data_IF_212187669891
#
_entry.id   IF_212187669891
#
_cell.length_a   1.000
_cell.length_b   1.000
_cell.length_c   1.000
_cell.angle_alpha   90.00
_cell.angle_beta   90.00
_cell.angle_gamma   90.00
#
_symmetry.space_group_name_H-M   'P 1'
#
loop_
_entity.id
_entity.type
_entity.pdbx_description
1 polymer ?
#
# COMPACT_ATOMS: atom_id res chain seq x y z
N UNK A 1 2.84 18.75 -14.74
CA UNK A 1 2.42 17.40 -15.51
C UNK A 1 3.25 16.52 -14.71
N UNK A 2 3.29 16.55 -13.09
CA UNK A 2 4.44 15.42 -12.86
C UNK A 2 4.15 13.91 -12.95
N UNK A 3 4.88 13.41 -13.74
CA UNK A 3 5.39 12.21 -13.57
C UNK A 3 5.54 11.64 -12.32
N UNK A 4 4.89 11.46 -11.51
CA UNK A 4 5.50 10.56 -9.65
C UNK A 4 5.34 9.35 -10.11
N UNK A 5 6.80 8.88 -10.42
CA UNK A 5 7.89 7.84 -10.26
C UNK A 5 6.85 6.88 -8.69
N UNK A 6 6.42 6.08 -9.14
CA UNK A 6 5.89 5.01 -8.17
C UNK A 6 6.77 4.78 -7.60
N UNK A 7 7.94 5.05 -6.72
CA UNK A 7 8.85 4.14 -5.93
C UNK A 7 10.27 4.59 -5.98
N UNK A 8 10.66 5.91 -6.15
CA UNK A 8 12.16 6.89 -5.64
C UNK A 8 12.06 7.22 -4.04
N UNK A 9 12.39 6.24 -3.72
CA UNK A 9 12.15 6.34 -2.17
C UNK A 9 13.84 5.92 -1.29
N UNK A 10 14.73 6.75 -2.11
CA UNK A 10 16.32 6.81 -2.24
C UNK A 10 17.01 8.02 -2.28
N UNK A 11 16.02 9.11 -2.11
CA UNK A 11 16.35 10.26 -2.26
C UNK A 11 16.83 10.78 -0.07
N UNK A 12 17.72 11.34 0.23
CA UNK A 12 17.60 11.55 1.97
C UNK A 12 16.40 12.26 2.33
N UNK A 13 15.93 13.60 1.46
CA UNK A 13 14.40 13.97 1.84
C UNK A 13 13.38 12.90 1.88
N UNK A 14 13.23 12.07 1.39
CA UNK A 14 12.39 10.64 1.12
C UNK A 14 12.07 10.13 2.71
N UNK A 15 13.47 10.03 3.34
CA UNK A 15 13.44 9.70 4.88
C UNK A 15 13.16 10.83 6.02
N UNK A 16 13.19 11.85 5.68
CA UNK A 16 13.21 13.00 6.19
C UNK A 16 11.68 13.56 7.07
N UNK A 17 11.14 13.49 8.12
CA UNK A 17 9.89 14.36 8.67
C UNK A 17 9.93 15.62 8.26
N UNK A 18 8.90 15.60 7.34
CA UNK A 18 8.43 17.02 6.95
C UNK A 18 7.46 17.90 8.01
N UNK A 19 7.06 18.74 8.34
CA UNK A 19 6.78 19.54 9.46
C UNK A 19 5.84 20.06 8.33
N UNK A 20 4.31 20.41 8.69
CA UNK A 20 2.99 20.51 8.22
C UNK A 20 2.08 19.54 7.13
N UNK A 21 2.73 18.30 7.30
CA UNK A 21 2.15 17.06 6.15
C UNK A 21 1.49 16.09 7.24
N UNK A 22 0.38 15.93 7.02
CA UNK A 22 -0.21 15.33 7.87
C UNK A 22 0.01 13.58 7.47
N UNK A 23 0.58 13.55 7.50
CA UNK A 23 1.13 11.77 7.38
C UNK A 23 0.18 10.82 8.52
N UNK A 24 -1.28 11.13 9.36
CA UNK A 24 -1.39 10.41 10.16
C UNK A 24 -3.16 10.02 8.71
N UNK A 25 -3.29 11.23 8.33
CA UNK A 25 -4.56 11.16 7.33
C UNK A 25 -4.31 10.31 6.10
N UNK A 26 -2.73 10.71 5.91
CA UNK A 26 -2.44 9.45 4.39
C UNK A 26 -2.60 8.33 5.05
N UNK A 27 -1.89 7.83 6.66
CA UNK A 27 -1.57 6.43 6.56
C UNK A 27 -2.72 5.82 6.92
N UNK A 28 -4.37 6.47 7.35
CA UNK A 28 -5.89 6.30 7.75
C UNK A 28 -6.05 5.78 6.63
N UNK A 29 -6.35 6.41 5.38
CA UNK A 29 -6.54 6.33 4.05
C UNK A 29 -5.92 5.31 3.64
N UNK A 30 -4.92 4.68 3.87
CA UNK A 30 -4.25 3.48 3.38
C UNK A 30 -4.37 2.62 4.22
N UNK A 31 -4.89 2.79 5.54
CA UNK A 31 -5.37 1.70 6.52
C UNK A 31 -7.04 0.76 6.04
N UNK A 32 -7.18 2.15 5.68
CA UNK A 32 -8.95 1.56 5.46
C UNK A 32 -9.28 0.75 3.82
N UNK A 33 -8.25 1.47 3.33
CA UNK A 33 -8.03 0.55 1.73
C UNK A 33 -7.16 -1.23 1.98
N UNK A 34 -6.28 -1.04 3.00
CA UNK A 34 -5.76 -2.10 3.13
C UNK A 34 -6.58 -3.58 3.87
N UNK A 35 -7.09 -3.06 4.60
CA UNK A 35 -8.28 -3.38 5.48
C UNK A 35 -9.66 -4.05 4.19
N UNK A 36 -9.78 -3.01 3.55
CA UNK A 36 -11.16 -3.68 2.09
C UNK A 36 -10.12 -4.77 1.50
N UNK A 37 -8.87 -4.77 1.09
CA UNK A 37 -8.10 -5.39 0.16
C UNK A 37 -8.12 -7.04 0.93
N UNK A 38 -7.62 -6.67 1.96
CA UNK A 38 -7.49 -7.70 3.29
C UNK A 38 -8.66 -8.91 2.84
N UNK A 39 -9.82 -7.71 3.34
CA UNK A 39 -10.95 -8.51 3.68
C UNK A 39 -11.73 -9.32 2.20
N UNK A 40 -11.64 -8.39 0.78
CA UNK A 40 -11.76 -8.93 -0.26
C UNK A 40 -10.85 -10.71 -0.19
N UNK A 41 -9.69 -10.27 -0.16
CA UNK A 41 -8.90 -11.67 0.18
C UNK A 41 -9.16 -13.43 0.97
N UNK A 42 -9.75 -12.55 2.39
CA UNK A 42 -10.22 -13.77 3.13
C UNK A 42 -11.66 -14.19 2.91
N UNK A 43 -12.65 -13.22 2.01
CA UNK A 43 -13.51 -13.47 1.27
C UNK A 43 -13.69 -15.03 0.43
N UNK A 44 -12.93 -14.77 -0.37
CA UNK A 44 -12.47 -15.81 -1.53
C UNK A 44 -11.56 -17.22 -0.64
N UNK A 45 -11.48 -16.99 0.74
CA UNK A 45 -10.56 -17.63 1.18
C UNK A 45 -8.95 -17.89 1.08
N UNK A 46 -8.54 -16.63 0.49
CA UNK A 46 -7.00 -16.24 0.86
C UNK A 46 -6.69 -15.75 2.29
N UNK A 47 -5.70 -16.55 3.28
CA UNK A 47 -5.65 -16.00 4.13
C UNK A 47 -4.55 -14.98 4.67
N UNK A 48 -4.41 -14.35 5.50
CA UNK A 48 -3.53 -12.99 5.79
C UNK A 48 -1.91 -13.55 6.17
N UNK A 49 -1.65 -15.08 6.36
CA UNK A 49 -0.81 -15.36 5.97
C UNK A 49 -0.14 -15.98 4.58
N UNK A 50 -0.78 -16.01 3.38
CA UNK A 50 -0.66 -15.92 1.92
C UNK A 50 -0.25 -14.35 1.89
N UNK A 51 -0.91 -13.52 1.78
CA UNK A 51 -1.26 -11.93 1.54
C UNK A 51 -1.79 -11.32 2.38
N UNK A 52 -0.80 -10.09 2.49
CA UNK A 52 -0.92 -8.91 3.36
C UNK A 52 -0.65 -7.75 2.56
N UNK A 53 -2.17 -6.60 2.55
CA UNK A 53 -2.01 -5.43 2.27
C UNK A 53 -1.52 -4.78 3.73
N UNK A 54 -0.74 -3.35 3.57
CA UNK A 54 0.24 -2.99 4.70
C UNK A 54 -0.03 -1.71 4.03
N UNK A 55 -0.77 -0.56 4.97
CA UNK A 55 -0.90 0.71 5.32
C UNK A 55 0.28 1.59 5.86
N UNK A 56 0.75 2.34 4.63
CA UNK A 56 2.27 3.36 4.71
C UNK A 56 1.50 4.51 4.26
N UNK A 57 2.13 5.57 4.63
CA UNK A 57 2.05 6.98 4.38
C UNK A 57 3.60 6.96 3.51
N UNK A 58 4.12 7.77 2.85
CA UNK A 58 5.14 7.93 1.97
C UNK A 58 5.05 9.36 2.05
N UNK A 59 6.54 9.55 1.70
CA UNK A 59 7.41 11.04 2.02
C UNK A 59 6.53 12.61 1.95
N UNK A 60 5.61 12.35 1.81
CA UNK A 60 4.83 13.36 1.44
C UNK A 60 3.40 13.83 2.28
N UNK A 61 3.33 12.07 2.79
CA UNK A 61 2.16 11.98 3.57
C UNK A 61 0.89 11.84 2.20
N UNK A 62 1.36 10.78 1.41
CA UNK A 62 0.55 10.35 0.33
C UNK A 62 0.09 9.22 0.76
N UNK A 63 -1.20 8.32 0.97
CA UNK A 63 -1.45 6.83 1.05
C UNK A 63 -1.22 6.20 0.01
N UNK A 64 -0.70 5.17 0.73
CA UNK A 64 0.24 4.61 -0.11
C UNK A 64 -0.25 2.83 0.89
N UNK A 65 -0.27 1.95 0.04
CA UNK A 65 -0.69 0.45 0.11
C UNK A 65 0.37 -0.50 -0.29
N UNK A 66 1.38 -1.08 0.47
CA UNK A 66 2.21 -2.30 0.35
C UNK A 66 1.69 -3.37 0.13
N UNK A 67 2.67 -4.28 -0.64
CA UNK A 67 2.24 -5.53 -0.94
C UNK A 67 3.52 -5.91 -0.87
N UNK A 68 3.98 -7.90 -0.37
CA UNK A 68 5.45 -7.74 -1.09
C UNK A 68 5.03 -8.61 -2.23
N UNK A 69 5.85 -8.73 -3.42
CA UNK A 69 6.28 -8.90 -4.55
C UNK A 69 5.59 -10.24 -4.93
N UNK A 70 5.46 -11.76 -3.69
CA UNK A 70 4.59 -12.83 -4.20
C UNK A 70 3.26 -12.35 -4.09
N UNK A 71 3.08 -11.79 -2.84
CA UNK A 71 1.45 -11.20 -2.33
C UNK A 71 0.85 -10.87 -3.57
N UNK A 72 1.42 -9.71 -4.33
CA UNK A 72 0.92 -9.35 -5.73
C UNK A 72 0.95 -9.54 -6.72
N UNK A 73 1.99 -10.94 -6.94
CA UNK A 73 1.59 -12.01 -7.70
C UNK A 73 0.26 -12.62 -7.43
N UNK A 74 0.32 -13.41 -6.36
CA UNK A 74 -0.73 -14.33 -6.35
C UNK A 74 -2.49 -13.56 -6.41
N UNK A 75 -2.93 -12.26 -5.99
CA UNK A 75 -3.34 -11.35 -6.33
C UNK A 75 -3.81 -11.27 -7.95
N UNK A 76 -2.64 -11.30 -8.48
CA UNK A 76 -2.88 -11.05 -10.37
C UNK A 76 -3.25 -12.29 -10.60
N UNK A 77 -3.05 -13.49 -10.18
CA UNK A 77 -3.20 -14.72 -10.59
C UNK A 77 -5.04 -14.90 -10.41
N UNK A 78 -5.26 -14.65 -9.19
CA UNK A 78 -6.71 -14.77 -8.75
C UNK A 78 -7.28 -14.15 -9.61
N UNK A 79 -7.27 -12.61 -10.17
CA UNK A 79 -7.85 -11.88 -10.83
C UNK A 79 -7.77 -11.81 -11.96
N UNK A 80 -7.39 -13.13 -12.40
CA UNK A 80 -6.79 -13.30 -13.94
C UNK A 80 -7.83 -14.78 -14.16
N UNK A 81 -8.42 -15.67 -13.05
CA UNK A 81 -9.31 -16.66 -13.30
C UNK A 81 -10.81 -16.65 -12.74
N UNK A 82 -11.18 -15.46 -12.75
CA UNK A 82 -12.44 -14.68 -12.81
C UNK A 82 -12.76 -13.95 -13.95
#
# INVERSE_FOLDING_TARGET
MANGSVGDYCEPEDVAYVPGIDYVAGWRMAAEAADEVNGALEAIGIDAGAVRAVPHAGAHGEPVVWLRPEDARLIARVLRRE
#
